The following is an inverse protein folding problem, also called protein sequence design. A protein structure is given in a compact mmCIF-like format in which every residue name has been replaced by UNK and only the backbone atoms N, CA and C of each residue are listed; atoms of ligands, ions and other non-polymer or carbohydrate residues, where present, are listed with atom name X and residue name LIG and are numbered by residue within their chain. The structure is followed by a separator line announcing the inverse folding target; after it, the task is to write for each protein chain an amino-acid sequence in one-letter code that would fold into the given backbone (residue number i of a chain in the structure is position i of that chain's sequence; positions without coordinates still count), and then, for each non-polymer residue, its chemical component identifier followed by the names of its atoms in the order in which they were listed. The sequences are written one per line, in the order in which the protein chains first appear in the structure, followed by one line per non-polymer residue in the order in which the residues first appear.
data_IF_917637825445
#
_entry.id   IF_917637825445
#
_cell.length_a   1.000
_cell.length_b   1.000
_cell.length_c   1.000
_cell.angle_alpha   90.00
_cell.angle_beta   90.00
_cell.angle_gamma   90.00
#
_symmetry.space_group_name_H-M   'P 1'
#
loop_
_entity.id
_entity.type
_entity.pdbx_description
1 polymer ?
#
# COMPACT_ATOMS: atom_id res chain seq x y z
N UNK A 1 14.27 -4.88 4.35
CA UNK A 1 15.33 -6.24 3.68
C UNK A 1 15.45 -6.09 2.61
N UNK A 2 16.16 -7.40 2.03
CA UNK A 2 16.34 -7.40 0.87
C UNK A 2 15.82 -8.14 -0.56
N UNK A 3 15.41 -8.29 -1.49
CA UNK A 3 14.94 -9.14 -2.35
C UNK A 3 15.75 -10.49 -1.99
N UNK A 4 15.14 -11.59 -1.99
CA UNK A 4 15.28 -12.89 -1.47
C UNK A 4 15.79 -13.45 -0.12
N UNK A 5 15.17 -12.65 0.41
CA UNK A 5 15.66 -12.69 2.16
C UNK A 5 13.93 -13.85 2.72
N UNK A 6 14.54 -14.42 3.61
CA UNK A 6 13.70 -14.61 4.52
C UNK A 6 12.29 -13.99 5.02
N UNK A 7 12.55 -12.67 5.00
CA UNK A 7 11.40 -11.87 5.36
C UNK A 7 11.19 -11.64 6.81
N UNK A 8 10.17 -11.41 7.30
CA UNK A 8 10.05 -10.82 8.61
C UNK A 8 9.57 -11.98 9.53
N UNK A 9 10.73 -12.43 10.57
CA UNK A 9 9.91 -13.60 11.57
C UNK A 9 9.68 -14.98 10.58
N UNK A 10 8.57 -15.53 11.10
CA UNK A 10 8.09 -16.73 10.26
C UNK A 10 7.45 -16.47 9.33
N UNK A 11 7.08 -15.47 8.40
CA UNK A 11 6.13 -15.19 7.81
C UNK A 11 6.71 -14.84 6.35
N UNK A 12 5.89 -15.77 5.18
CA UNK A 12 6.81 -15.53 4.22
C UNK A 12 7.18 -14.09 3.39
N UNK A 13 8.18 -14.02 2.58
CA UNK A 13 8.29 -12.62 1.91
C UNK A 13 8.35 -12.88 0.96
N UNK A 14 7.45 -11.72 0.07
CA UNK A 14 7.38 -11.82 -1.11
C UNK A 14 8.53 -11.06 -2.08
N UNK A 15 8.70 -12.14 -3.16
CA UNK A 15 9.45 -11.09 -3.95
C UNK A 15 9.21 -10.91 -5.56
N UNK A 16 9.00 -10.35 -5.93
CA UNK A 16 8.43 -10.15 -7.33
C UNK A 16 9.48 -9.25 -8.53
N UNK A 17 9.77 -10.24 -9.19
CA UNK A 17 10.71 -9.04 -10.27
C UNK A 17 9.77 -8.97 -11.64
N UNK A 18 10.69 -7.32 -12.09
CA UNK A 18 10.10 -6.99 -12.55
C UNK A 18 10.46 -6.93 -14.30
N UNK A 19 10.43 -7.46 -15.68
CA UNK A 19 11.04 -7.27 -16.75
C UNK A 19 11.33 -5.84 -17.49
N UNK A 20 11.02 -4.84 -16.47
CA UNK A 20 11.12 -3.70 -17.08
C UNK A 20 12.87 -3.11 -16.67
N UNK A 21 13.51 -1.85 -16.93
CA UNK A 21 14.18 -1.45 -17.23
C UNK A 21 14.10 -0.64 -15.87
N UNK A 22 14.72 -0.10 -14.95
CA UNK A 22 14.48 0.64 -13.66
C UNK A 22 14.04 1.97 -14.20
N UNK A 23 13.34 2.71 -13.75
CA UNK A 23 13.34 4.26 -14.10
C UNK A 23 14.12 4.92 -13.66
N UNK A 24 14.81 4.90 -12.71
CA UNK A 24 16.25 5.69 -12.32
C UNK A 24 17.34 5.78 -13.78
N UNK A 25 17.45 4.40 -14.39
CA UNK A 25 18.24 4.39 -15.47
C UNK A 25 18.28 5.23 -16.83
N UNK A 26 17.35 6.03 -16.50
CA UNK A 26 17.25 6.93 -17.62
C UNK A 26 17.69 7.48 -17.45
N UNK A 27 17.97 8.37 -16.04
CA UNK A 27 18.96 9.67 -15.55
C UNK A 27 19.63 9.32 -14.41
N UNK A 28 20.26 8.07 -14.19
CA UNK A 28 21.17 7.67 -13.71
C UNK A 28 22.52 8.34 -13.20
N UNK A 29 22.79 8.73 -14.44
CA UNK A 29 24.02 9.18 -14.32
C UNK A 29 24.12 11.15 -14.21
N UNK A 30 23.03 11.61 -14.71
CA UNK A 30 22.32 13.05 -14.14
C UNK A 30 22.57 12.99 -13.14
N UNK A 31 21.90 12.32 -11.58
CA UNK A 31 21.67 12.13 -10.05
C UNK A 31 22.58 11.49 -9.44
N UNK A 32 23.90 10.53 -10.03
CA UNK A 32 24.85 10.54 -9.85
C UNK A 32 24.49 8.65 -9.13
N UNK A 33 23.59 7.97 -9.36
CA UNK A 33 22.90 7.11 -8.61
C UNK A 33 23.18 5.61 -9.79
N UNK A 34 23.71 4.84 -9.32
CA UNK A 34 23.65 3.25 -9.82
C UNK A 34 22.00 3.08 -10.00
N UNK A 35 21.72 2.25 -11.31
CA UNK A 35 20.40 1.61 -11.33
C UNK A 35 20.49 0.24 -12.26
N UNK A 36 21.50 -0.84 -11.48
CA UNK A 36 22.39 -2.05 -12.61
C UNK A 36 21.15 -2.89 -12.43
N UNK A 37 20.39 -2.80 -11.28
CA UNK A 37 19.45 -4.16 -11.25
C UNK A 37 18.42 -4.04 -11.59
N UNK A 38 17.45 -5.18 -12.41
CA UNK A 38 16.30 -4.79 -12.40
C UNK A 38 15.17 -4.59 -11.32
N UNK A 39 14.44 -3.73 -11.08
CA UNK A 39 13.40 -3.48 -10.06
C UNK A 39 12.84 -4.63 -9.84
N UNK A 40 12.64 -4.98 -8.83
CA UNK A 40 12.00 -5.80 -7.47
C UNK A 40 10.93 -5.06 -6.66
N UNK A 41 9.87 -5.56 -6.73
CA UNK A 41 8.85 -5.54 -5.35
C UNK A 41 9.43 -6.44 -4.34
N UNK A 42 9.31 -6.23 -3.01
CA UNK A 42 9.92 -6.97 -1.95
C UNK A 42 8.72 -6.28 -0.99
N UNK A 43 8.22 -7.68 -0.51
CA UNK A 43 7.92 -7.12 0.88
C UNK A 43 8.01 -8.08 2.40
N UNK A 44 8.45 -7.65 3.19
CA UNK A 44 8.79 -8.64 4.11
C UNK A 44 7.80 -9.54 4.73
N UNK A 45 6.70 -9.57 4.21
CA UNK A 45 5.53 -10.09 4.80
C UNK A 45 4.58 -10.57 3.33
N UNK A 46 4.00 -11.76 2.79
CA UNK A 46 3.32 -11.80 1.95
C UNK A 46 2.09 -11.86 2.27
N UNK A 47 0.93 -10.27 1.70
CA UNK A 47 0.08 -9.83 2.20
C UNK A 47 -0.94 -11.30 1.78
N UNK A 48 -0.85 -11.75 0.80
CA UNK A 48 -1.86 -12.83 -0.32
C UNK A 48 -1.49 -14.10 0.28
N UNK A 49 -0.25 -13.94 1.54
CA UNK A 49 -0.18 -15.78 1.67
C UNK A 49 0.05 -15.75 3.44
N UNK A 50 -0.50 -14.67 3.89
CA UNK A 50 -0.71 -13.92 5.63
C UNK A 50 -1.89 -14.98 6.03
N UNK A 51 -1.16 -16.07 6.95
CA UNK A 51 -2.31 -17.24 7.04
C UNK A 51 -3.21 -16.63 8.25
N UNK A 52 -4.52 -16.93 8.02
CA UNK A 52 -5.70 -16.46 8.91
C UNK A 52 -6.50 -15.17 8.98
N UNK A 53 -5.82 -14.78 7.86
CA UNK A 53 -6.05 -13.19 7.87
C UNK A 53 -7.95 -12.94 6.98
N UNK A 54 -8.34 -14.40 6.31
CA UNK A 54 -9.49 -14.44 6.05
C UNK A 54 -10.66 -14.69 6.90
N UNK A 55 -10.29 -15.94 7.59
CA UNK A 55 -10.95 -16.55 8.49
C UNK A 55 -11.33 -15.09 9.83
N UNK A 56 -10.27 -14.53 10.25
CA UNK A 56 -10.51 -13.60 11.10
C UNK A 56 -11.15 -12.36 10.51
N UNK A 57 -11.10 -12.17 9.50
CA UNK A 57 -11.77 -10.88 8.66
C UNK A 57 -13.22 -11.38 8.85
N UNK A 58 -13.76 -12.53 8.73
CA UNK A 58 -14.80 -13.09 8.23
C UNK A 58 -15.70 -12.92 9.80
N UNK A 59 -14.84 -13.08 11.16
CA UNK A 59 -15.15 -13.17 12.30
C UNK A 59 -15.43 -11.75 12.70
N UNK A 60 -15.18 -10.83 12.08
CA UNK A 60 -15.22 -9.21 12.04
C UNK A 60 -16.52 -8.74 11.31
N UNK A 61 -16.20 -9.12 10.61
CA UNK A 61 -17.70 -8.90 9.12
C UNK A 61 -18.27 -9.19 10.10
N UNK A 62 -18.98 -10.80 10.53
CA UNK A 62 -20.15 -11.12 11.19
C UNK A 62 -20.18 -10.04 12.56
N UNK A 63 -19.56 -10.31 13.35
CA UNK A 63 -19.36 -9.18 14.84
C UNK A 63 -19.84 -7.33 14.59
N UNK A 64 -19.58 -6.87 13.02
CA UNK A 64 -20.01 -5.69 13.69
C UNK A 64 -20.79 -5.40 12.13
N UNK A 65 -21.50 -6.66 11.32
CA UNK A 65 -22.09 -6.36 10.54
C UNK A 65 -21.68 -5.32 9.20
N UNK A 66 -20.81 -6.01 8.83
CA UNK A 66 -19.82 -5.26 7.59
C UNK A 66 -20.46 -5.81 6.07
N UNK A 67 -19.76 -4.81 4.81
CA UNK A 67 -20.12 -5.06 3.82
C UNK A 67 -19.17 -5.90 3.42
N UNK A 68 -19.67 -7.54 2.78
CA UNK A 68 -18.71 -8.66 2.36
C UNK A 68 -18.22 -7.19 0.46
N UNK A 69 -18.84 -7.14 0.41
CA UNK A 69 -18.31 -6.17 -1.32
C UNK A 69 -17.38 -5.05 -1.39
N UNK A 70 -17.22 -4.63 -0.19
CA UNK A 70 -16.15 -3.81 0.11
C UNK A 70 -15.22 -4.62 -0.05
N UNK A 71 -14.70 -5.64 0.54
CA UNK A 71 -13.61 -6.72 0.76
C UNK A 71 -13.96 -7.65 -0.30
N UNK A 72 -14.35 -7.68 -0.88
CA UNK A 72 -14.28 -8.76 -2.63
C UNK A 72 -13.18 -7.93 -3.61
N UNK A 73 -13.57 -6.70 -3.08
CA UNK A 73 -12.88 -5.57 -4.29
C UNK A 73 -11.39 -4.96 -3.19
N UNK A 74 -10.95 -5.63 -2.34
CA UNK A 74 -9.97 -4.97 -1.70
C UNK A 74 -8.35 -5.70 -3.06
N UNK A 75 -7.69 -5.20 -3.15
CA UNK A 75 -6.46 -5.25 -4.40
C UNK A 75 -5.11 -5.22 -3.37
N UNK A 76 -5.25 -6.52 -3.24
CA UNK A 76 -3.90 -6.84 -2.42
C UNK A 76 -2.71 -7.24 -3.07
N UNK A 77 -2.84 -7.55 -4.48
CA UNK A 77 -1.85 -7.08 -5.54
C UNK A 77 -1.29 -5.60 -5.95
N UNK A 78 -2.34 -4.74 -5.42
CA UNK A 78 -2.06 -3.39 -5.75
C UNK A 78 -1.18 -2.79 -4.14
N UNK A 79 -1.87 -3.27 -3.35
CA UNK A 79 -0.87 -2.99 -1.93
C UNK A 79 0.39 -3.62 -2.20
N UNK A 80 0.78 -4.59 -2.40
CA UNK A 80 2.27 -5.26 -2.59
C UNK A 80 2.76 -4.44 -4.00
N UNK A 81 2.24 -3.97 -5.24
CA UNK A 81 3.02 -3.37 -5.58
C UNK A 81 3.05 -1.95 -4.98
N UNK A 82 2.43 -1.26 -4.22
CA UNK A 82 3.09 -0.09 -4.19
C UNK A 82 3.77 -0.30 -3.11
N UNK A 83 3.61 -1.08 -1.96
CA UNK A 83 4.14 -0.98 -0.61
C UNK A 83 6.18 -1.78 -1.11
N UNK A 84 5.87 -2.71 -2.22
CA UNK A 84 6.75 -3.45 -2.70
C UNK A 84 7.98 -2.68 -3.34
N UNK A 85 7.77 -1.67 -3.80
CA UNK A 85 8.10 -0.76 -4.90
C UNK A 85 10.12 0.09 -4.24
N UNK A 86 11.33 -0.43 -4.39
CA UNK A 86 12.29 0.14 -3.94
C UNK A 86 12.28 1.77 -4.65
N UNK A 87 11.54 2.15 -5.29
CA UNK A 87 11.49 3.83 -5.36
C UNK A 87 10.18 3.89 -5.31
N UNK A 88 10.44 5.33 -4.70
CA UNK A 88 9.36 6.66 -4.68
C UNK A 88 8.86 7.28 -6.55
N UNK A 89 7.58 7.28 -6.35
CA UNK A 89 7.30 7.88 -7.62
C UNK A 89 7.10 9.57 -7.07
N UNK A 90 7.88 10.82 -6.58
CA UNK A 90 7.01 11.93 -6.73
C UNK A 90 6.53 12.98 -7.38
N UNK A 91 6.25 13.44 -8.09
CA UNK A 91 5.60 14.40 -8.89
C UNK A 91 5.64 15.69 -8.61
N UNK A 92 5.45 16.74 -9.79
CA UNK A 92 5.42 17.59 -9.27
C UNK A 92 4.40 18.85 -9.87
N UNK A 93 3.76 19.98 -8.95
CA UNK A 93 2.44 20.53 -9.02
C UNK A 93 2.85 21.92 -10.06
N UNK A 94 4.20 22.30 -10.42
CA UNK A 94 4.70 23.62 -10.82
C UNK A 94 3.68 23.65 -12.09
N UNK A 95 3.23 22.98 -13.07
CA UNK A 95 2.83 22.83 -14.27
C UNK A 95 1.02 23.47 -13.87
N UNK A 96 0.45 22.90 -13.28
CA UNK A 96 -0.45 22.94 -12.82
C UNK A 96 -0.86 24.32 -11.72
N UNK A 97 0.26 24.96 -10.82
CA UNK A 97 -0.05 26.23 -10.38
C UNK A 97 0.14 27.09 -11.38
N UNK A 98 0.95 26.96 -12.22
CA UNK A 98 1.54 28.38 -13.23
C UNK A 98 0.41 28.64 -13.95
N UNK A 99 -0.83 26.89 -14.49
CA UNK A 99 -1.92 27.47 -14.97
C UNK A 99 -2.94 27.79 -13.96
N UNK A 100 -2.58 28.36 -12.63
CA UNK A 100 -3.51 28.52 -11.93
C UNK A 100 -4.55 27.50 -10.43
N UNK A 101 -4.09 26.28 -10.85
CA UNK A 101 -4.42 25.92 -9.54
C UNK A 101 -3.80 25.34 -8.42
N UNK A 102 -4.14 26.39 -7.38
CA UNK A 102 -3.64 26.24 -5.70
C UNK A 102 -4.06 25.39 -4.88
N UNK A 103 -4.86 24.57 -5.07
CA UNK A 103 -5.30 23.48 -4.37
C UNK A 103 -4.63 22.80 -3.74
N UNK A 104 -4.53 22.15 -2.54
CA UNK A 104 -3.66 21.84 -1.62
C UNK A 104 -4.56 21.11 -0.63
N UNK A 105 -3.98 19.66 -0.15
CA UNK A 105 -4.65 19.17 0.86
C UNK A 105 -3.27 18.75 1.81
N UNK A 106 -3.30 17.89 2.50
CA UNK A 106 -2.44 17.58 4.09
C UNK A 106 -3.00 15.81 3.33
N UNK A 107 -1.62 15.04 3.52
CA UNK A 107 -1.94 14.11 3.13
C UNK A 107 -2.14 13.01 3.96
N UNK A 108 -2.18 13.58 5.20
CA UNK A 108 -2.07 12.64 6.38
C UNK A 108 -4.12 13.31 6.38
N UNK A 109 -4.24 14.32 6.73
CA UNK A 109 -5.74 14.73 7.13
C UNK A 109 -6.92 13.98 5.86
N UNK A 110 -6.67 13.76 4.55
CA UNK A 110 -7.20 13.53 3.74
C UNK A 110 -6.79 11.73 3.65
N UNK A 111 -6.01 10.80 4.37
CA UNK A 111 -6.17 9.60 5.11
C UNK A 111 -6.82 9.47 6.42
N UNK A 112 -6.75 10.19 7.30
CA UNK A 112 -7.83 9.94 7.93
C UNK A 112 -9.28 10.50 7.67
N UNK A 113 -9.47 10.88 6.85
CA UNK A 113 -11.03 11.23 6.10
C UNK A 113 -11.30 10.04 5.11
N UNK A 114 -10.19 9.45 4.34
CA UNK A 114 -10.71 8.80 3.97
C UNK A 114 -11.08 7.10 4.28
N UNK A 115 -10.36 6.86 6.00
CA UNK A 115 -10.57 6.34 7.05
C UNK A 115 -11.79 6.64 7.30
N UNK A 116 -12.50 7.75 7.86
CA UNK A 116 -13.62 7.86 8.20
C UNK A 116 -15.18 7.80 7.20
N UNK A 117 -14.92 7.99 5.74
CA UNK A 117 -15.84 7.58 5.27
C UNK A 117 -15.82 6.07 4.52
N UNK A 118 -14.88 5.19 5.20
CA UNK A 118 -14.70 3.82 4.98
C UNK A 118 -15.63 3.36 6.46
N UNK A 119 -15.16 3.65 7.17
CA UNK A 119 -16.40 3.29 8.59
C UNK A 119 -17.87 3.68 8.79
N UNK A 120 -17.65 5.24 7.97
CA UNK A 120 -19.03 5.09 7.87
C UNK A 120 -20.62 4.74 6.65
N UNK A 121 -19.33 3.81 5.42
CA UNK A 121 -19.54 2.91 4.10
C UNK A 121 -20.05 1.79 5.05
N UNK A 122 -20.09 1.18 6.32
CA UNK A 122 -20.02 -0.08 6.90
C UNK A 122 -18.60 -0.64 6.36
N UNK A 123 -17.68 -0.36 5.81
CA UNK A 123 -16.57 -1.12 4.75
C UNK A 123 -15.77 -1.36 6.08
N UNK A 124 -15.38 -0.92 7.15
CA UNK A 124 -14.56 -0.56 8.46
C UNK A 124 -15.21 -0.83 9.59
N UNK A 125 -14.85 -1.54 10.39
CA UNK A 125 -15.60 -1.78 11.74
C UNK A 125 -15.13 -0.22 12.46
N UNK A 126 -15.90 0.20 13.11
CA UNK A 126 -16.60 1.81 14.34
C UNK A 126 -14.93 1.77 15.11
N UNK A 127 -14.54 2.67 14.58
CA UNK A 127 -12.69 2.87 15.81
C UNK A 127 -13.21 2.60 17.20
N UNK A 128 -14.04 3.27 18.03
CA UNK A 128 -14.88 3.65 18.88
C UNK A 128 -14.83 2.04 19.83
N UNK A 129 -15.66 1.31 18.59
CA UNK A 129 -15.83 0.15 19.36
C UNK A 129 -14.66 -0.70 18.97
N UNK A 130 -14.14 -0.85 18.22
CA UNK A 130 -12.60 -1.26 17.80
C UNK A 130 -11.93 -1.00 19.47
N UNK A 131 -11.74 0.04 19.71
CA UNK A 131 -10.72 0.91 21.05
C UNK A 131 -10.81 0.03 22.10
N UNK A 132 -12.94 -0.46 22.38
CA UNK A 132 -13.28 -0.75 23.48
C UNK A 132 -12.85 -2.26 23.85
N UNK A 133 -12.36 -3.10 23.17
CA UNK A 133 -12.32 -4.65 22.75
C UNK A 133 -10.82 -4.86 22.61
N UNK A 134 -9.69 -4.30 22.49
CA UNK A 134 -8.32 -4.56 22.65
C UNK A 134 -7.54 -3.56 23.91
#
# INVERSE_FOLDING_TARGET
GTPDTQGFGKYEAMTVRMPNQHLLATHADKIGVSADNAPALFLQVDPEKWPNVNEAWAKLRDKYNLDQGGWDKATWDFLSFVLGGDWSCIATMSKARRLGWDGHADTWEELEHTFRVLEEAGILPPVDKLRAEF
#
